data_IF_241936907508
#
_entry.id   IF_241936907508
#
_cell.length_a   1.000
_cell.length_b   1.000
_cell.length_c   1.000
_cell.angle_alpha   90.00
_cell.angle_beta   90.00
_cell.angle_gamma   90.00
#
_symmetry.space_group_name_H-M   'P 1'
#
loop_
_entity.id
_entity.type
_entity.pdbx_description
1 polymer ?
#
# COMPACT_ATOMS: atom_id res chain seq x y z
N UNK A 1 31.03 -59.15 -38.57
CA UNK A 1 30.08 -58.90 -37.53
C UNK A 1 30.45 -58.77 -36.57
N UNK A 2 30.53 -57.69 -35.58
CA UNK A 2 30.76 -57.18 -34.01
C UNK A 2 31.59 -57.73 -33.10
N UNK A 3 32.85 -57.39 -32.63
CA UNK A 3 33.33 -56.05 -32.26
C UNK A 3 32.48 -56.85 -30.65
N UNK A 4 33.04 -57.39 -29.44
CA UNK A 4 33.10 -56.57 -28.37
C UNK A 4 34.97 -56.91 -27.80
N UNK A 5 35.18 -55.87 -27.78
CA UNK A 5 36.50 -56.30 -27.21
C UNK A 5 36.30 -55.97 -25.39
N UNK A 6 36.54 -56.36 -24.54
CA UNK A 6 37.10 -56.90 -22.79
C UNK A 6 37.72 -55.43 -22.91
N UNK A 7 37.76 -54.78 -21.46
CA UNK A 7 39.20 -54.28 -20.88
C UNK A 7 39.34 -53.17 -20.04
N UNK A 8 38.52 -53.15 -18.67
CA UNK A 8 39.04 -52.81 -17.46
C UNK A 8 38.84 -51.49 -16.97
N UNK A 9 39.20 -51.05 -15.23
CA UNK A 9 38.97 -49.85 -15.05
C UNK A 9 39.98 -48.37 -15.16
N UNK A 10 39.68 -47.45 -15.58
CA UNK A 10 40.84 -46.18 -14.89
C UNK A 10 40.69 -46.07 -13.67
N UNK A 11 41.20 -46.73 -12.52
CA UNK A 11 41.17 -45.83 -11.43
C UNK A 11 42.45 -44.59 -11.43
N UNK A 12 42.27 -43.75 -11.22
CA UNK A 12 43.14 -42.46 -11.34
C UNK A 12 43.02 -41.60 -12.46
N UNK A 13 42.19 -40.38 -12.14
CA UNK A 13 42.76 -38.40 -12.33
C UNK A 13 42.63 -38.32 -10.92
N UNK A 14 43.30 -37.91 -10.07
CA UNK A 14 43.75 -37.35 -8.78
C UNK A 14 43.78 -35.57 -9.50
N UNK A 15 43.00 -34.66 -9.54
CA UNK A 15 42.83 -33.33 -10.11
C UNK A 15 42.86 -32.38 -8.97
N UNK A 16 44.04 -32.25 -8.32
CA UNK A 16 44.25 -31.31 -6.94
C UNK A 16 44.49 -29.71 -7.85
N UNK A 17 43.93 -28.92 -6.82
CA UNK A 17 44.25 -27.18 -7.39
C UNK A 17 42.86 -26.82 -8.14
N UNK A 18 42.16 -25.71 -8.36
CA UNK A 18 42.36 -24.24 -7.38
C UNK A 18 41.58 -23.68 -6.34
N UNK A 19 41.75 -22.97 -5.16
CA UNK A 19 40.83 -22.51 -4.15
C UNK A 19 40.90 -21.23 -4.77
N UNK A 20 39.63 -20.57 -5.39
CA UNK A 20 39.54 -19.33 -5.08
C UNK A 20 39.18 -18.66 -3.83
N UNK A 21 40.71 -18.13 -3.35
CA UNK A 21 40.56 -17.23 -2.52
C UNK A 21 40.19 -15.70 -2.63
N UNK A 22 38.81 -15.73 -2.34
CA UNK A 22 38.13 -14.03 -2.44
C UNK A 22 38.30 -13.89 -1.19
N UNK A 23 39.29 -13.27 -1.07
CA UNK A 23 39.31 -12.24 -0.10
C UNK A 23 38.03 -11.31 0.72
N UNK A 24 37.93 -11.74 1.86
CA UNK A 24 36.53 -10.90 2.61
C UNK A 24 37.53 -9.03 2.51
N UNK A 25 36.67 -8.22 1.95
CA UNK A 25 36.70 -7.02 2.37
C UNK A 25 35.96 -6.39 3.97
N UNK A 26 36.85 -6.84 5.16
CA UNK A 26 36.85 -6.18 6.38
C UNK A 26 36.04 -4.86 5.85
N UNK A 27 35.13 -4.56 5.66
CA UNK A 27 35.15 -2.78 6.46
C UNK A 27 33.47 -2.92 6.68
N UNK A 28 33.48 -3.27 8.09
CA UNK A 28 32.93 -2.75 9.27
C UNK A 28 32.57 -1.27 9.50
N UNK A 29 32.21 -0.54 8.39
CA UNK A 29 31.76 1.32 8.88
C UNK A 29 30.51 1.32 9.12
N UNK A 30 29.86 0.91 10.51
CA UNK A 30 28.60 1.85 10.39
C UNK A 30 28.62 2.85 10.76
N UNK A 31 27.94 3.27 9.47
CA UNK A 31 27.45 4.77 8.72
C UNK A 31 26.06 4.55 9.47
N UNK A 32 25.50 4.62 10.50
CA UNK A 32 23.80 4.91 10.78
C UNK A 32 23.51 5.73 9.61
N UNK A 33 22.88 5.65 8.66
CA UNK A 33 22.17 6.43 7.91
C UNK A 33 20.77 6.28 9.08
N UNK A 34 20.86 7.55 9.76
CA UNK A 34 19.66 7.77 10.63
C UNK A 34 19.09 8.49 9.10
N UNK A 35 17.84 7.50 9.16
CA UNK A 35 16.59 8.48 8.10
C UNK A 35 16.29 9.08 9.04
N UNK A 36 16.54 10.60 9.29
CA UNK A 36 16.44 11.55 9.32
C UNK A 36 15.23 11.80 8.49
N UNK A 37 13.49 12.09 8.77
CA UNK A 37 12.91 12.63 8.36
C UNK A 37 12.50 13.53 7.54
N UNK A 38 12.62 13.59 6.24
CA UNK A 38 12.58 14.68 5.24
C UNK A 38 11.93 15.80 5.66
N UNK A 39 13.28 16.65 6.27
CA UNK A 39 12.60 17.92 6.47
C UNK A 39 11.85 18.81 5.54
N UNK A 40 10.74 18.83 5.94
CA UNK A 40 9.76 19.46 5.01
C UNK A 40 10.36 21.20 4.82
N UNK A 41 10.94 21.81 3.56
CA UNK A 41 11.46 22.84 3.59
C UNK A 41 10.17 23.60 3.58
N UNK A 42 10.13 24.27 4.75
CA UNK A 42 9.00 25.01 4.87
C UNK A 42 9.52 26.35 3.90
N UNK A 43 9.06 26.88 2.64
CA UNK A 43 9.49 27.72 1.96
C UNK A 43 9.19 28.72 2.62
N UNK A 44 9.61 29.36 3.26
CA UNK A 44 9.87 30.61 3.70
C UNK A 44 9.71 31.72 2.90
N UNK A 45 9.08 31.99 1.99
CA UNK A 45 8.94 32.88 0.91
C UNK A 45 9.68 34.72 1.78
N UNK A 46 10.38 34.66 1.14
CA UNK A 46 11.32 36.36 1.49
C UNK A 46 10.19 36.83 1.16
N UNK A 47 9.29 37.53 1.86
CA UNK A 47 8.28 38.93 1.37
C UNK A 47 9.26 40.42 1.70
N UNK A 48 10.48 40.28 0.62
CA UNK A 48 10.93 41.62 0.65
C UNK A 48 10.26 42.28 0.00
N UNK A 49 9.59 43.55 0.63
CA UNK A 49 9.52 44.72 0.35
C UNK A 49 9.48 45.04 -1.04
N UNK A 50 8.23 45.02 -2.01
CA UNK A 50 7.60 46.38 -2.74
C UNK A 50 6.84 46.87 -1.95
N UNK A 51 7.20 48.08 -1.67
CA UNK A 51 6.37 49.85 -1.18
C UNK A 51 6.28 49.91 -2.30
N UNK A 52 5.34 49.67 -3.25
CA UNK A 52 4.44 51.07 -4.18
C UNK A 52 2.86 50.59 -3.32
N UNK A 53 2.93 52.18 -2.90
CA UNK A 53 1.94 53.24 -2.56
C UNK A 53 1.28 53.38 -4.01
N UNK A 54 0.50 52.41 -4.30
CA UNK A 54 -0.33 52.15 -4.78
C UNK A 54 -1.81 52.15 -4.29
N UNK A 55 -2.58 53.76 -3.96
CA UNK A 55 -3.33 53.81 -3.99
C UNK A 55 -4.96 53.05 -4.02
N UNK A 56 -4.75 52.39 -2.97
CA UNK A 56 -6.22 51.23 -2.47
C UNK A 56 -7.39 51.64 -2.44
N UNK A 57 -8.15 51.73 -3.70
CA UNK A 57 -8.92 52.16 -3.84
C UNK A 57 -10.04 51.56 -3.53
N UNK A 58 -10.74 51.26 -2.18
CA UNK A 58 -11.63 50.51 -1.40
C UNK A 58 -12.86 50.58 -2.26
N UNK A 59 -13.34 50.04 -3.41
CA UNK A 59 -14.57 49.67 -3.37
C UNK A 59 -14.91 48.22 -2.60
N UNK A 60 -15.86 48.68 -1.64
CA UNK A 60 -16.05 47.23 -0.61
C UNK A 60 -17.11 46.09 -1.70
N UNK A 61 -16.10 45.06 -1.92
CA UNK A 61 -16.98 44.16 -3.04
C UNK A 61 -17.32 42.97 -1.79
N UNK A 62 -18.68 43.03 -2.16
CA UNK A 62 -19.45 42.40 -0.89
C UNK A 62 -19.05 40.12 -0.91
N UNK A 63 -18.31 40.26 -1.73
CA UNK A 63 -17.26 38.62 -1.55
C UNK A 63 -16.06 38.45 -0.53
N UNK A 64 -15.55 39.97 -0.24
CA UNK A 64 -14.49 39.83 0.75
C UNK A 64 -15.16 40.41 2.40
N UNK A 65 -16.01 40.94 2.40
CA UNK A 65 -16.32 40.99 3.83
C UNK A 65 -17.58 40.03 4.51
N UNK A 66 -17.93 39.13 3.28
CA UNK A 66 -18.47 38.02 3.48
C UNK A 66 -17.43 36.53 4.04
N UNK A 67 -15.86 36.98 3.10
CA UNK A 67 -15.16 35.71 3.99
C UNK A 67 -14.28 36.47 4.92
N UNK A 68 -14.59 37.73 5.51
CA UNK A 68 -13.86 37.99 7.19
C UNK A 68 -14.55 37.86 8.02
N UNK A 69 -16.24 37.62 7.76
CA UNK A 69 -17.46 37.69 8.73
C UNK A 69 -17.46 36.00 8.74
N UNK A 70 -16.93 35.27 7.60
CA UNK A 70 -16.48 33.33 7.96
C UNK A 70 -15.77 33.10 8.67
N UNK A 71 -14.25 34.14 8.39
CA UNK A 71 -13.42 33.85 9.31
C UNK A 71 -13.35 33.96 11.00
N UNK A 72 -14.39 35.10 11.29
CA UNK A 72 -14.20 35.28 12.33
C UNK A 72 -15.24 34.89 13.15
N UNK A 73 -16.59 34.42 12.34
CA UNK A 73 -17.55 33.52 12.82
C UNK A 73 -17.29 31.99 13.33
N UNK A 74 -15.60 31.66 12.60
CA UNK A 74 -14.65 30.67 12.53
C UNK A 74 -13.70 30.25 13.74
N UNK A 75 -13.61 32.02 13.51
CA UNK A 75 -12.44 31.89 14.72
C UNK A 75 -13.16 32.32 16.21
N UNK A 76 -14.47 32.58 16.36
CA UNK A 76 -15.05 32.40 17.67
C UNK A 76 -15.90 31.25 17.66
N UNK A 77 -15.83 30.36 16.90
CA UNK A 77 -16.53 28.90 16.87
C UNK A 77 -15.11 28.21 17.16
N UNK A 78 -13.81 28.62 17.35
CA UNK A 78 -12.77 27.96 17.99
C UNK A 78 -12.54 27.20 18.94
N UNK A 79 -11.84 26.37 18.53
CA UNK A 79 -11.83 25.04 19.72
C UNK A 79 -11.20 25.59 21.13
N UNK A 80 -10.03 26.62 21.00
CA UNK A 80 -8.85 27.35 21.87
C UNK A 80 -9.45 28.57 22.49
N UNK A 81 -10.62 29.17 22.18
CA UNK A 81 -11.40 29.97 22.97
C UNK A 81 -12.47 29.39 23.59
N UNK A 82 -12.87 27.99 23.56
CA UNK A 82 -13.60 27.51 24.49
C UNK A 82 -12.85 26.95 25.79
N UNK A 83 -13.60 27.03 26.72
CA UNK A 83 -12.79 25.90 27.80
C UNK A 83 -12.60 24.84 27.40
N UNK A 84 -11.99 24.22 28.55
CA UNK A 84 -11.45 22.74 28.11
C UNK A 84 -12.82 21.68 28.58
N UNK A 85 -13.44 21.84 28.95
CA UNK A 85 -14.80 21.35 29.40
C UNK A 85 -15.70 21.19 28.20
N UNK A 86 -15.87 22.52 27.25
CA UNK A 86 -16.63 22.37 26.15
C UNK A 86 -15.62 21.90 24.97
N UNK A 87 -14.87 21.88 24.84
CA UNK A 87 -13.78 20.74 23.92
C UNK A 87 -14.10 19.18 24.26
N UNK A 88 -14.15 18.82 25.31
CA UNK A 88 -14.41 17.42 26.05
C UNK A 88 -15.92 16.91 25.21
N UNK A 89 -16.59 18.21 25.74
CA UNK A 89 -18.53 17.44 25.48
C UNK A 89 -18.63 17.45 24.10
N UNK A 90 -17.57 18.15 23.17
CA UNK A 90 -17.89 18.14 21.88
C UNK A 90 -17.18 16.99 21.47
N UNK A 91 -15.63 16.49 21.81
CA UNK A 91 -15.07 15.29 21.32
C UNK A 91 -16.28 13.85 21.95
N UNK A 92 -16.78 14.28 23.04
CA UNK A 92 -17.33 13.01 23.18
C UNK A 92 -18.92 13.06 22.51
N UNK A 93 -19.08 14.08 21.98
CA UNK A 93 -20.81 14.33 21.42
C UNK A 93 -19.94 13.52 19.86
N UNK A 94 -18.85 13.73 19.57
CA UNK A 94 -18.63 13.48 18.17
C UNK A 94 -17.79 11.83 18.41
N UNK A 95 -17.34 11.38 19.32
CA UNK A 95 -17.20 10.06 19.84
C UNK A 95 -18.53 9.42 19.74
N UNK A 96 -19.30 9.81 19.91
CA UNK A 96 -20.93 8.80 20.49
C UNK A 96 -21.27 9.11 19.40
N UNK A 97 -21.53 10.12 17.69
CA UNK A 97 -22.16 9.77 16.74
C UNK A 97 -21.10 8.90 15.80
N UNK A 98 -19.64 9.35 15.95
CA UNK A 98 -18.80 7.86 15.41
C UNK A 98 -19.10 6.61 16.08
N UNK A 99 -19.15 6.12 16.96
CA UNK A 99 -19.62 4.90 17.48
C UNK A 99 -21.06 4.77 17.02
N UNK A 100 -22.01 5.45 17.01
CA UNK A 100 -23.40 5.06 16.18
C UNK A 100 -22.87 4.74 14.17
N UNK A 101 -21.95 5.60 13.82
CA UNK A 101 -22.22 5.27 12.28
C UNK A 101 -20.83 4.01 12.20
N UNK A 102 -20.18 3.76 13.09
CA UNK A 102 -18.76 3.22 12.99
C UNK A 102 -19.25 2.23 14.21
N UNK A 103 -19.32 1.13 14.63
CA UNK A 103 -19.64 0.57 15.49
C UNK A 103 -18.11 -0.14 16.08
N UNK A 104 -17.85 -0.31 17.32
CA UNK A 104 -16.64 -0.81 18.31
C UNK A 104 -16.14 -2.42 17.40
N UNK A 105 -14.91 -2.65 16.99
CA UNK A 105 -14.32 -3.60 16.78
C UNK A 105 -15.35 -4.96 17.18
N UNK A 106 -16.08 -5.37 17.10
CA UNK A 106 -16.32 -6.98 17.01
C UNK A 106 -16.01 -8.17 16.88
N UNK A 107 -15.69 -9.32 17.31
CA UNK A 107 -14.88 -10.49 17.19
C UNK A 107 -15.06 -10.87 15.82
N UNK A 108 -16.23 -10.53 14.96
CA UNK A 108 -16.03 -10.97 13.52
C UNK A 108 -16.07 -9.96 11.97
N UNK A 109 -15.64 -8.54 13.10
CA UNK A 109 -15.17 -7.59 12.45
C UNK A 109 -13.70 -7.49 12.42
N UNK A 110 -13.17 -7.76 11.32
CA UNK A 110 -12.07 -7.95 11.21
C UNK A 110 -11.06 -6.54 11.19
N UNK A 111 -9.83 -6.98 11.83
CA UNK A 111 -8.98 -5.42 12.37
C UNK A 111 -8.73 -4.85 11.26
N UNK A 112 -8.75 -5.32 10.15
CA UNK A 112 -8.24 -5.02 8.93
C UNK A 112 -9.65 -4.19 7.59
N UNK A 113 -9.51 -2.85 7.36
CA UNK A 113 -10.27 -2.22 6.66
C UNK A 113 -10.86 -2.90 5.37
N UNK A 114 -11.21 -4.22 5.26
CA UNK A 114 -11.54 -4.90 4.52
C UNK A 114 -12.46 -5.85 5.16
N UNK A 115 -13.45 -5.66 5.53
CA UNK A 115 -14.53 -6.39 6.29
C UNK A 115 -14.14 -8.04 6.09
N UNK A 116 -14.35 -8.70 6.76
CA UNK A 116 -14.34 -10.22 6.78
C UNK A 116 -16.45 -11.14 6.67
N UNK A 117 -16.85 -9.96 7.17
CA UNK A 117 -18.48 -10.12 7.29
C UNK A 117 -18.91 -8.95 6.07
N UNK A 118 -20.35 -9.68 5.42
CA UNK A 118 -21.22 -9.19 4.56
C UNK A 118 -22.48 -8.65 5.55
N UNK A 119 -22.66 -7.87 5.44
CA UNK A 119 -24.22 -7.14 6.34
C UNK A 119 -25.63 -7.20 4.67
N UNK A 120 -26.37 -8.50 5.28
CA UNK A 120 -27.15 -8.92 4.99
C UNK A 120 -28.66 -8.07 5.10
N UNK A 121 -29.29 -6.97 4.83
CA UNK A 121 -30.44 -6.42 4.94
C UNK A 121 -31.58 -6.77 5.18
N UNK A 122 -32.01 -7.91 3.76
CA UNK A 122 -32.95 -8.66 3.81
C UNK A 122 -32.80 -10.08 3.31
N UNK A 123 -33.15 -11.40 3.35
CA UNK A 123 -33.13 -12.97 3.36
C UNK A 123 -33.35 -12.92 1.85
N UNK A 124 -34.06 -11.90 0.86
CA UNK A 124 -34.57 -12.02 -0.19
C UNK A 124 -33.35 -11.96 -1.22
N UNK A 125 -31.74 -11.58 -0.45
CA UNK A 125 -30.75 -11.08 -1.25
C UNK A 125 -29.47 -11.67 -0.39
N UNK A 126 -30.07 -12.63 0.38
CA UNK A 126 -28.87 -13.58 0.67
C UNK A 126 -28.05 -14.25 0.09
N UNK A 127 -28.56 -14.91 -1.19
CA UNK A 127 -27.80 -15.43 -2.26
C UNK A 127 -26.71 -14.52 -2.50
N UNK A 128 -26.85 -13.45 -3.12
CA UNK A 128 -25.99 -11.88 -3.52
C UNK A 128 -24.92 -12.17 -2.22
N UNK A 129 -25.41 -11.94 -1.19
CA UNK A 129 -24.56 -11.42 0.06
C UNK A 129 -23.21 -12.51 0.10
N UNK A 130 -23.96 -13.90 0.12
CA UNK A 130 -22.87 -15.32 0.03
C UNK A 130 -21.88 -15.21 -1.06
N UNK A 131 -22.31 -14.82 -3.07
CA UNK A 131 -21.57 -14.29 -3.68
C UNK A 131 -20.35 -13.04 -3.65
N UNK A 132 -20.87 -11.97 -2.86
CA UNK A 132 -19.87 -11.33 -2.24
C UNK A 132 -18.88 -11.55 -1.06
N UNK A 133 -19.66 -12.18 -0.38
CA UNK A 133 -18.56 -12.99 0.85
C UNK A 133 -17.25 -13.99 -0.19
N UNK A 134 -17.88 -14.46 -1.20
CA UNK A 134 -17.12 -15.16 -1.59
C UNK A 134 -16.13 -14.40 -2.66
N UNK A 135 -16.48 -13.77 -3.42
CA UNK A 135 -15.47 -12.78 -3.69
C UNK A 135 -14.06 -11.85 -3.04
N UNK A 136 -15.21 -11.27 -1.87
CA UNK A 136 -14.05 -10.53 -0.56
C UNK A 136 -12.36 -12.01 0.28
N UNK A 137 -13.24 -13.24 0.62
CA UNK A 137 -12.38 -14.12 0.64
C UNK A 137 -11.58 -14.63 -0.17
N UNK A 138 -12.17 -14.48 -2.08
CA UNK A 138 -10.92 -14.68 -3.11
C UNK A 138 -10.17 -13.73 -3.30
N UNK A 139 -10.41 -12.29 -2.56
CA UNK A 139 -9.48 -11.20 -3.35
C UNK A 139 -8.59 -11.12 -1.97
N UNK A 140 -8.90 -11.39 -0.66
CA UNK A 140 -7.80 -11.26 0.27
C UNK A 140 -7.13 -12.86 0.17
N UNK A 141 -7.54 -13.96 -0.80
CA UNK A 141 -6.62 -15.31 -0.63
C UNK A 141 -6.49 -15.78 0.40
N UNK A 142 -7.70 -15.93 1.19
CA UNK A 142 -8.19 -16.69 2.47
C UNK A 142 -7.95 -18.33 2.27
N UNK A 143 -8.78 -18.60 1.06
CA UNK A 143 -8.77 -20.13 0.91
C UNK A 143 -7.66 -20.92 0.68
N UNK A 144 -6.86 -20.08 -0.76
CA UNK A 144 -5.28 -20.45 -1.26
C UNK A 144 -4.20 -20.66 -0.11
N UNK A 145 -4.43 -19.36 1.17
CA UNK A 145 -3.16 -19.53 2.06
C UNK A 145 -3.91 -20.59 3.20
N UNK A 146 -5.23 -20.93 3.33
CA UNK A 146 -5.32 -22.06 4.08
C UNK A 146 -4.83 -23.60 3.93
N UNK A 147 -4.77 -23.55 2.38
CA UNK A 147 -4.66 -24.66 1.85
C UNK A 147 -2.57 -24.83 2.27
N UNK A 148 -1.99 -23.70 1.43
CA UNK A 148 -0.68 -23.54 2.06
C UNK A 148 -0.28 -23.72 3.15
N UNK A 149 -1.23 -23.53 4.03
CA UNK A 149 -0.84 -23.61 5.54
C UNK A 149 -1.13 -24.74 5.94
N UNK A 150 -2.11 -25.72 5.32
CA UNK A 150 -2.22 -27.24 6.11
C UNK A 150 -1.23 -27.79 5.90
N UNK A 151 -0.18 -27.86 5.75
CA UNK A 151 1.15 -28.49 5.61
C UNK A 151 2.52 -27.61 5.66
N UNK A 152 3.14 -28.04 6.78
CA UNK A 152 4.77 -27.53 6.30
C UNK A 152 5.28 -27.19 5.24
N UNK A 153 6.22 -25.60 4.30
CA UNK A 153 6.09 -25.84 3.39
C UNK A 153 7.79 -25.30 3.79
N UNK A 154 8.65 -26.56 3.46
CA UNK A 154 9.86 -25.95 3.38
C UNK A 154 10.07 -24.45 2.94
N UNK A 155 11.27 -23.33 3.89
CA UNK A 155 11.75 -22.46 3.66
C UNK A 155 12.04 -22.20 2.25
N UNK A 156 13.08 -22.95 1.27
CA UNK A 156 13.88 -22.90 -0.14
C UNK A 156 12.51 -23.25 -0.92
N UNK A 157 11.50 -24.03 -0.65
CA UNK A 157 10.88 -24.39 -1.57
C UNK A 157 9.69 -23.50 -1.53
N UNK A 158 9.33 -22.82 -0.52
CA UNK A 158 8.85 -21.51 -0.82
C UNK A 158 9.24 -20.08 -1.50
N UNK A 159 9.95 -20.11 -1.26
CA UNK A 159 11.34 -18.96 -1.85
C UNK A 159 11.63 -19.02 -3.44
N UNK A 160 11.27 -20.75 -3.95
CA UNK A 160 11.13 -20.33 -4.99
C UNK A 160 9.68 -20.44 -5.71
N UNK A 161 9.16 -20.66 -5.20
CA UNK A 161 7.53 -20.89 -5.68
C UNK A 161 7.35 -19.45 -5.59
N UNK A 162 7.47 -18.33 -4.86
CA UNK A 162 7.08 -17.31 -4.79
C UNK A 162 7.83 -16.45 -5.78
N UNK A 163 8.98 -17.22 -5.71
CA UNK A 163 9.77 -16.24 -7.20
C UNK A 163 8.67 -16.46 -8.30
N UNK A 164 8.82 -17.76 -8.95
CA UNK A 164 7.95 -18.29 -10.22
C UNK A 164 6.37 -17.64 -10.14
N UNK A 165 6.18 -17.86 -9.25
CA UNK A 165 4.86 -16.86 -9.06
C UNK A 165 4.78 -15.53 -9.37
N UNK A 166 5.83 -14.60 -8.35
CA UNK A 166 5.80 -13.18 -9.39
C UNK A 166 6.15 -13.37 -10.46
N UNK A 167 7.08 -13.90 -10.92
CA UNK A 167 7.26 -14.33 -12.73
C UNK A 167 6.22 -14.32 -13.45
N UNK A 168 5.54 -15.09 -13.21
CA UNK A 168 3.99 -15.78 -14.03
C UNK A 168 3.33 -14.45 -13.79
N UNK A 169 2.85 -13.45 -13.21
CA UNK A 169 2.41 -12.77 -12.58
C UNK A 169 2.95 -11.25 -13.61
N UNK A 170 3.91 -10.87 -13.33
CA UNK A 170 4.49 -9.54 -14.68
C UNK A 170 4.68 -10.40 -15.91
N UNK A 171 5.11 -11.55 -16.32
CA UNK A 171 4.82 -11.88 -17.65
C UNK A 171 3.54 -11.86 -17.93
N UNK A 172 2.14 -12.07 -17.24
CA UNK A 172 0.72 -12.16 -17.66
C UNK A 172 0.55 -10.94 -17.80
N UNK A 173 0.99 -9.61 -16.98
CA UNK A 173 1.04 -8.38 -17.25
C UNK A 173 1.13 -7.50 -18.02
N UNK A 174 2.75 -8.10 -18.61
CA UNK A 174 2.91 -7.83 -19.91
C UNK A 174 2.30 -7.81 -21.28
N UNK A 175 2.51 -9.26 -21.07
CA UNK A 175 1.46 -9.63 -22.40
C UNK A 175 0.22 -8.94 -22.75
N UNK A 176 -0.53 -8.28 -21.42
CA UNK A 176 -1.52 -8.23 -21.10
C UNK A 176 -1.46 -6.84 -22.01
N UNK A 177 -0.48 -5.99 -21.45
CA UNK A 177 -0.33 -4.66 -22.28
C UNK A 177 -0.28 -4.50 -23.34
N UNK A 178 0.53 -5.98 -23.97
CA UNK A 178 1.01 -5.78 -25.53
C UNK A 178 -0.26 -6.19 -26.46
N UNK A 179 -1.17 -7.09 -25.62
CA UNK A 179 -2.05 -7.37 -26.23
C UNK A 179 -3.53 -6.06 -26.56
N UNK A 180 -3.43 -5.09 -25.25
CA UNK A 180 -4.11 -4.38 -25.30
C UNK A 180 -3.94 -2.99 -26.31
N UNK A 181 -2.29 -3.24 -26.78
CA UNK A 181 -1.90 -2.10 -27.62
C UNK A 181 -2.29 -2.48 -28.85
N UNK A 182 -2.44 -4.12 -29.74
CA UNK A 182 -2.76 -4.48 -30.41
C UNK A 182 -4.27 -4.60 -30.65
N UNK A 183 -5.48 -4.57 -29.65
CA UNK A 183 -6.22 -4.06 -30.02
C UNK A 183 -6.84 -2.78 -30.32
N UNK A 184 -6.14 -1.95 -29.62
CA UNK A 184 -6.00 -0.43 -29.61
C UNK A 184 -5.61 0.02 -31.08
N UNK A 185 -4.42 -0.74 -31.67
CA UNK A 185 -4.34 -0.43 -33.49
C UNK A 185 -5.41 -0.66 -33.80
N UNK A 186 -5.54 -2.11 -33.98
CA UNK A 186 -7.06 -2.81 -34.51
C UNK A 186 -8.05 -1.41 -34.85
N UNK A 187 -8.86 -1.71 -33.35
CA UNK A 187 -9.58 -0.63 -33.14
C UNK A 187 -10.04 0.79 -34.39
N UNK A 188 -8.46 1.16 -33.83
CA UNK A 188 -8.73 2.75 -34.97
C UNK A 188 -8.45 2.61 -36.80
N UNK A 189 -8.78 1.45 -36.94
CA UNK A 189 -8.82 0.77 -38.36
C UNK A 189 -7.44 0.87 -39.09
N UNK A 190 -6.44 0.29 -38.30
CA UNK A 190 -5.00 -0.48 -39.66
C UNK A 190 -5.45 -1.69 -39.50
#
# INVERSE_FOLDING_TARGET
MQRLAQVLPASAVRLSRLSPACSSPSLCVLSRLSLSPPKFNVWKRNARLLSSTCVRSQSPHPLYDTIEEIADKQEAQSPLKQGNQAIWEQRSKDALSSAKSRPPADAYSGKFSKRRTVWNPNDRLFARSLRELDAILSRNKVRQQLRLTQRHEKKGVKRRRLSSERWRKRFADEVRKKVKLVMKIRNRGA
#
